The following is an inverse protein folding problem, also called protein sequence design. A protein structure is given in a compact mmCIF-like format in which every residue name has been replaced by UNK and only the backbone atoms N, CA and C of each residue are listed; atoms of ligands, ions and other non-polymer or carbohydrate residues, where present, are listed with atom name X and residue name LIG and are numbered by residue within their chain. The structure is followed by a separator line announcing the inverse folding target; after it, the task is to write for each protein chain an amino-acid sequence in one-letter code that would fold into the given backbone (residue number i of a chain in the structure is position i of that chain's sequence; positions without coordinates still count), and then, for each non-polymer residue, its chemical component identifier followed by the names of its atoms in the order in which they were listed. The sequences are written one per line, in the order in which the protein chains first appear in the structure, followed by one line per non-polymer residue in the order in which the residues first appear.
data_IF_905468196318
#
_entry.id   IF_905468196318
#
_cell.length_a   1.000
_cell.length_b   1.000
_cell.length_c   1.000
_cell.angle_alpha   90.00
_cell.angle_beta   90.00
_cell.angle_gamma   90.00
#
_symmetry.space_group_name_H-M   'P 1'
#
loop_
_entity.id
_entity.type
_entity.pdbx_description
1 polymer ?
#
# COMPACT_ATOMS: atom_id res chain seq x y z
N UNK A 1 -11.76 -3.60 2.89
CA UNK A 1 -11.17 -2.56 3.33
C UNK A 1 -9.58 -1.63 3.05
N UNK A 2 -8.65 -2.67 2.53
CA UNK A 2 -7.44 -2.02 2.15
C UNK A 2 -7.54 -0.53 1.11
N UNK A 3 -8.48 -1.43 -0.20
CA UNK A 3 -8.55 -0.06 -1.11
C UNK A 3 -9.61 0.70 -0.39
N UNK A 4 -10.55 0.68 0.46
CA UNK A 4 -11.18 2.37 1.15
C UNK A 4 -10.36 2.54 1.61
N UNK A 5 -9.15 1.89 2.60
CA UNK A 5 -8.23 3.00 3.02
C UNK A 5 -7.41 3.84 1.87
N UNK A 6 -6.92 3.25 1.03
CA UNK A 6 -6.10 4.42 0.09
C UNK A 6 -7.06 4.60 -0.45
N UNK A 7 -8.32 5.13 -0.95
CA UNK A 7 -9.35 5.86 -1.36
C UNK A 7 -9.66 7.07 -0.29
N UNK A 8 -9.70 6.52 0.48
CA UNK A 8 -9.98 7.84 1.66
C UNK A 8 -8.38 7.96 1.77
N UNK A 9 -7.46 7.64 2.18
CA UNK A 9 -6.42 8.51 2.25
C UNK A 9 -5.69 9.34 1.14
N UNK A 10 -5.83 9.04 0.06
CA UNK A 10 -5.71 9.98 -1.40
C UNK A 10 -6.56 10.99 -1.30
N UNK A 11 -8.09 10.73 -0.92
CA UNK A 11 -8.96 11.68 -1.10
C UNK A 11 -8.73 12.85 0.43
N UNK A 12 -8.57 12.19 1.58
CA UNK A 12 -7.83 13.42 2.12
C UNK A 12 -6.40 14.51 1.71
N UNK A 13 -5.64 13.57 1.30
CA UNK A 13 -4.88 14.65 0.91
C UNK A 13 -4.94 15.70 -0.37
N UNK A 14 -5.93 15.02 -1.38
CA UNK A 14 -6.43 16.17 -2.45
C UNK A 14 -7.01 16.74 -1.85
N UNK A 15 -8.16 16.53 -1.02
CA UNK A 15 -8.94 17.54 0.10
C UNK A 15 -7.98 19.00 0.79
N UNK A 16 -6.79 18.84 1.36
CA UNK A 16 -5.99 19.50 2.01
C UNK A 16 -5.37 20.18 1.20
N UNK A 17 -5.13 19.62 -0.37
CA UNK A 17 -4.34 20.27 -0.79
C UNK A 17 -5.15 21.53 -1.68
N UNK A 18 -6.40 21.06 -1.98
CA UNK A 18 -7.31 21.93 -2.71
C UNK A 18 -8.40 23.33 -2.15
N UNK A 19 -8.56 22.79 -0.69
CA UNK A 19 -8.59 23.99 0.56
C UNK A 19 -7.81 24.78 1.40
N UNK A 20 -6.78 24.63 0.96
CA UNK A 20 -5.50 24.95 1.59
C UNK A 20 -5.71 25.60 3.13
N UNK A 21 -5.47 24.48 3.65
CA UNK A 21 -5.51 24.21 5.04
C UNK A 21 -4.38 24.51 5.67
N UNK A 22 -4.45 26.07 6.15
CA UNK A 22 -3.24 26.53 6.87
C UNK A 22 -2.85 25.63 8.03
N UNK A 23 -1.81 25.55 8.65
CA UNK A 23 -1.41 25.31 10.16
C UNK A 23 -1.75 24.11 10.63
N UNK A 24 -1.47 24.13 11.66
CA UNK A 24 -1.33 22.45 12.15
C UNK A 24 -2.36 21.85 11.70
N UNK A 25 -3.61 21.67 11.68
CA UNK A 25 -4.89 21.29 11.36
C UNK A 25 -4.54 20.69 10.23
N UNK A 26 -4.55 21.51 9.15
CA UNK A 26 -4.16 20.66 7.29
C UNK A 26 -2.88 20.24 7.46
N UNK A 27 -1.59 20.18 8.24
CA UNK A 27 -0.69 19.25 8.34
C UNK A 27 -1.22 17.92 8.64
N UNK A 28 -1.77 17.63 10.05
CA UNK A 28 -2.77 16.49 10.79
C UNK A 28 -3.42 15.89 9.55
N UNK A 29 -4.51 16.44 8.72
CA UNK A 29 -5.18 15.49 8.30
C UNK A 29 -4.51 15.14 6.74
N UNK A 30 -2.93 15.89 6.25
CA UNK A 30 -2.25 15.50 5.44
C UNK A 30 -1.72 14.02 6.01
N UNK A 31 -1.42 14.04 7.16
CA UNK A 31 -0.39 13.12 7.65
C UNK A 31 -1.40 12.11 7.53
N UNK A 32 -2.69 12.21 8.30
CA UNK A 32 -3.13 11.14 8.49
C UNK A 32 -3.89 10.92 7.35
N UNK A 33 -4.15 11.61 5.68
CA UNK A 33 -4.37 10.84 4.58
C UNK A 33 -3.06 10.14 3.86
N UNK A 34 -1.79 10.30 4.01
CA UNK A 34 -0.47 9.49 3.79
C UNK A 34 -0.79 8.00 4.64
N UNK A 35 -0.86 8.60 6.05
CA UNK A 35 -0.63 7.46 6.24
C UNK A 35 -1.51 6.50 6.01
N UNK A 36 -3.14 6.69 6.03
CA UNK A 36 -4.04 5.72 5.32
C UNK A 36 -3.90 5.54 4.68
N UNK A 37 -3.13 6.00 3.34
CA UNK A 37 -2.80 5.90 1.73
C UNK A 37 -1.53 4.30 2.04
N UNK A 38 -0.63 4.47 2.94
CA UNK A 38 0.76 3.99 3.46
C UNK A 38 -0.11 2.92 3.44
N UNK A 39 -1.02 2.32 4.57
CA UNK A 39 -0.92 1.45 5.69
C UNK A 39 -2.15 0.29 4.52
N UNK A 40 -2.87 1.03 3.89
CA UNK A 40 -3.87 0.67 2.92
C UNK A 40 -2.72 -0.20 1.66
N UNK A 41 -2.23 0.33 1.04
CA UNK A 41 -1.13 0.30 0.17
C UNK A 41 -0.26 -1.19 0.79
N UNK A 42 0.27 -1.38 2.05
CA UNK A 42 0.94 -2.23 2.62
C UNK A 42 0.43 -3.87 2.58
N UNK A 43 -1.27 -3.72 2.62
CA UNK A 43 -2.37 -4.67 3.19
C UNK A 43 -2.68 -5.27 1.85
N UNK A 44 -2.76 -3.90 1.18
CA UNK A 44 -3.16 -4.51 -0.56
C UNK A 44 -2.25 -5.59 -1.03
N UNK A 45 -0.81 -4.90 -1.10
CA UNK A 45 0.26 -5.66 -1.66
C UNK A 45 1.02 -6.79 -1.01
N UNK A 46 0.35 -7.28 0.48
CA UNK A 46 0.47 -8.66 1.43
C UNK A 46 -0.47 -9.09 1.03
N UNK A 47 -1.66 -9.07 0.75
CA UNK A 47 -3.11 -9.81 0.33
C UNK A 47 -3.14 -10.13 -1.61
N UNK A 48 -2.40 -9.59 -1.82
CA UNK A 48 -2.47 -9.65 -3.56
C UNK A 48 -0.56 -10.37 -3.64
N UNK A 49 0.18 -10.50 -2.61
CA UNK A 49 1.29 -11.53 -2.28
C UNK A 49 0.96 -12.57 -2.34
N UNK A 50 0.09 -13.20 -1.24
CA UNK A 50 -0.79 -14.17 -0.80
C UNK A 50 -1.55 -14.82 -1.89
N UNK A 51 -2.04 -13.97 -2.40
CA UNK A 51 -2.91 -14.62 -3.99
C UNK A 51 -1.78 -14.79 -5.08
N UNK A 52 -0.79 -14.47 -5.19
CA UNK A 52 -0.20 -15.22 -6.18
C UNK A 52 0.86 -16.29 -5.58
N UNK A 53 0.50 -17.45 -6.34
CA UNK A 53 1.12 -18.81 -6.73
C UNK A 53 2.91 -18.95 -6.49
N UNK A 54 3.35 -18.99 -5.17
CA UNK A 54 4.50 -19.25 -5.03
C UNK A 54 5.68 -19.77 -6.75
N UNK A 55 5.27 -18.93 -7.01
CA UNK A 55 5.65 -19.79 -8.89
C UNK A 55 6.88 -19.33 -9.40
N UNK A 56 7.59 -18.72 -7.97
CA UNK A 56 9.11 -19.07 -7.90
C UNK A 56 9.80 -20.46 -7.78
N UNK A 57 9.81 -20.60 -9.00
CA UNK A 57 10.70 -21.94 -9.36
C UNK A 57 11.67 -22.41 -8.36
N UNK A 58 11.30 -23.12 -7.35
CA UNK A 58 12.37 -23.32 -6.09
C UNK A 58 13.36 -24.25 -6.70
N UNK A 59 14.64 -23.29 -7.14
CA UNK A 59 15.43 -24.18 -7.39
C UNK A 59 15.85 -25.37 -6.33
N UNK A 60 15.38 -26.24 -7.33
CA UNK A 60 15.53 -27.52 -5.96
C UNK A 60 17.18 -28.38 -7.08
N UNK A 61 18.57 -27.93 -5.85
CA UNK A 61 19.45 -28.60 -6.20
C UNK A 61 19.23 -30.17 -6.92
N UNK A 62 18.49 -30.49 -6.04
CA UNK A 62 19.01 -32.14 -6.49
C UNK A 62 17.94 -32.33 -7.71
N UNK A 63 17.20 -31.19 -8.58
CA UNK A 63 16.63 -31.81 -9.70
C UNK A 63 17.68 -31.26 -11.12
N UNK A 64 18.83 -30.21 -10.56
CA UNK A 64 19.80 -29.68 -11.56
C UNK A 64 20.74 -30.26 -11.97
N UNK A 65 21.09 -31.09 -11.00
CA UNK A 65 22.54 -32.17 -10.29
C UNK A 65 22.13 -33.17 -11.65
N UNK A 66 21.49 -33.88 -12.36
CA UNK A 66 21.28 -35.03 -13.03
C UNK A 66 21.67 -34.90 -14.67
N UNK A 67 21.94 -33.75 -14.68
CA UNK A 67 22.32 -33.78 -16.67
C UNK A 67 23.64 -34.03 -16.65
#
# INVERSE_FOLDING_TARGET
MAIVSIVVGLGLVLLSIGLDWEGFGGGAVIGVGIGFAAVGMYFWGYANGLRRPSSRGTWLPSRDGRG
#
